data_IF_306342053669
#
_entry.id   IF_306342053669
#
_cell.length_a   1.000
_cell.length_b   1.000
_cell.length_c   1.000
_cell.angle_alpha   90.00
_cell.angle_beta   90.00
_cell.angle_gamma   90.00
#
_symmetry.space_group_name_H-M   'P 1'
#
loop_
_entity.id
_entity.type
_entity.pdbx_description
1 polymer ?
#
# COMPACT_ATOMS: atom_id res chain seq x y z
N UNK A 1 -9.91 7.38 1.84
CA UNK A 1 -8.72 7.55 2.62
C UNK A 1 -8.39 5.71 3.74
N UNK A 2 -7.16 5.58 4.42
CA UNK A 2 -7.40 4.44 4.82
C UNK A 2 -8.22 4.29 6.16
N UNK A 3 -8.26 5.10 7.13
CA UNK A 3 -8.60 5.29 8.22
C UNK A 3 -10.34 4.72 8.46
N UNK A 4 -10.93 5.33 7.56
CA UNK A 4 -12.43 4.96 7.44
C UNK A 4 -12.70 3.50 7.07
N UNK A 5 -11.78 2.32 6.33
CA UNK A 5 -11.53 0.99 6.14
C UNK A 5 -11.44 0.50 7.71
N UNK A 6 -10.11 1.14 8.11
CA UNK A 6 -10.26 0.55 9.52
C UNK A 6 -11.09 1.05 10.65
N UNK A 7 -11.73 2.17 10.78
CA UNK A 7 -12.72 2.59 11.76
C UNK A 7 -13.83 1.46 11.44
N UNK A 8 -14.17 1.26 10.25
CA UNK A 8 -15.36 0.35 9.89
C UNK A 8 -14.76 -1.21 10.13
N UNK A 9 -14.01 -1.67 9.93
CA UNK A 9 -13.72 -3.30 9.84
C UNK A 9 -13.34 -3.16 11.77
N UNK A 10 -12.85 -2.28 12.11
CA UNK A 10 -13.78 -2.62 13.84
C UNK A 10 -14.45 -2.35 14.28
N UNK A 11 -15.99 -1.80 13.79
CA UNK A 11 -16.93 -1.81 14.48
C UNK A 11 -17.75 -3.27 14.23
N UNK A 12 -17.60 -3.67 12.55
CA UNK A 12 -18.10 -4.50 11.97
C UNK A 12 -17.56 -6.24 13.05
N UNK A 13 -15.82 -6.25 13.48
CA UNK A 13 -15.30 -7.35 13.99
C UNK A 13 -16.06 -7.27 15.49
N UNK A 14 -16.40 -6.18 16.10
CA UNK A 14 -16.93 -6.38 17.47
C UNK A 14 -18.55 -6.11 17.63
N UNK A 15 -19.39 -5.99 16.41
CA UNK A 15 -20.69 -6.49 16.70
C UNK A 15 -21.04 -8.10 16.98
N UNK A 16 -22.10 -8.44 17.35
CA UNK A 16 -22.58 -9.97 17.69
C UNK A 16 -23.00 -10.13 16.67
N UNK A 17 -22.54 -11.54 15.93
CA UNK A 17 -23.32 -12.18 15.09
C UNK A 17 -22.97 -11.41 13.42
N UNK A 18 -22.17 -10.71 13.62
CA UNK A 18 -21.53 -10.26 12.34
C UNK A 18 -21.31 -11.10 11.50
N UNK A 19 -21.34 -11.27 9.82
CA UNK A 19 -21.15 -12.12 9.34
C UNK A 19 -20.64 -11.43 7.81
N UNK A 20 -20.17 -9.87 8.06
CA UNK A 20 -19.65 -8.72 7.44
C UNK A 20 -18.30 -8.26 7.79
N UNK A 21 -17.40 -8.20 6.76
CA UNK A 21 -16.40 -7.78 6.78
C UNK A 21 -15.88 -6.74 6.16
N UNK A 22 -14.99 -5.69 6.44
CA UNK A 22 -13.97 -4.87 5.52
C UNK A 22 -12.81 -5.17 5.33
N UNK A 23 -11.89 -4.54 3.98
CA UNK A 23 -11.08 -5.08 3.94
C UNK A 23 -10.41 -4.00 2.69
N UNK A 24 -9.23 -3.57 3.15
CA UNK A 24 -8.41 -2.15 2.27
C UNK A 24 -7.61 -3.17 1.09
N UNK A 25 -7.81 -2.99 0.19
CA UNK A 25 -7.35 -2.85 -0.99
C UNK A 25 -5.88 -1.81 -1.64
N UNK A 26 -4.62 -2.02 -1.47
CA UNK A 26 -4.00 -1.52 -1.66
C UNK A 26 -2.81 -1.33 -3.31
N UNK A 27 -3.59 -1.33 -4.08
CA UNK A 27 -2.82 -1.69 -5.33
C UNK A 27 -1.39 -1.13 -5.63
N UNK A 28 -0.59 -1.50 -5.96
CA UNK A 28 0.65 -1.36 -6.68
C UNK A 28 0.33 -0.44 -8.08
N UNK A 29 1.48 -0.10 -8.85
CA UNK A 29 1.30 0.06 -10.35
C UNK A 29 0.68 -1.25 -11.26
N UNK A 30 -0.92 -0.34 -11.33
CA UNK A 30 -1.41 -1.43 -11.62
C UNK A 30 -2.04 -0.89 -13.28
N UNK A 31 -1.52 -1.02 -14.50
CA UNK A 31 -2.29 -0.51 -15.65
C UNK A 31 -4.07 -0.81 -15.92
N UNK A 32 -4.78 0.69 -15.85
CA UNK A 32 -6.05 0.69 -16.19
C UNK A 32 -5.90 1.84 -16.95
N UNK A 33 -7.73 1.73 -17.19
CA UNK A 33 -7.63 2.64 -18.30
C UNK A 33 -8.22 4.17 -17.37
N UNK A 34 -7.73 4.26 -16.11
CA UNK A 34 -7.92 5.23 -15.41
C UNK A 34 -6.09 5.40 -15.17
N UNK A 35 -4.78 4.66 -15.15
CA UNK A 35 -3.36 4.46 -15.30
C UNK A 35 -2.64 5.05 -16.15
N UNK A 36 -3.03 4.82 -17.12
CA UNK A 36 -3.07 4.18 -18.67
C UNK A 36 -2.08 5.66 -19.04
N UNK A 37 -2.58 6.98 -18.82
CA UNK A 37 -1.80 8.33 -18.98
C UNK A 37 -1.57 8.32 -20.60
N UNK A 38 -2.59 7.85 -21.73
CA UNK A 38 -2.28 7.93 -22.81
C UNK A 38 -1.20 6.72 -23.39
N UNK A 39 -0.55 5.57 -22.32
CA UNK A 39 -0.07 5.03 -22.87
C UNK A 39 -1.16 3.81 -23.62
N UNK A 40 -1.15 3.05 -24.62
CA UNK A 40 -1.41 2.35 -25.47
C UNK A 40 -1.36 0.32 -25.15
N UNK A 41 0.40 0.39 -24.42
CA UNK A 41 0.46 -0.73 -24.17
C UNK A 41 1.08 -0.55 -22.66
N UNK A 42 1.03 -2.07 -21.76
CA UNK A 42 1.53 -2.13 -20.60
C UNK A 42 2.85 -2.07 -20.08
N UNK A 43 3.06 -1.16 -19.36
CA UNK A 43 4.60 -0.97 -18.62
C UNK A 43 5.06 -1.74 -18.14
N UNK A 44 6.59 -2.07 -18.56
CA UNK A 44 6.70 -3.97 -17.73
C UNK A 44 6.68 -3.88 -16.27
N UNK A 45 6.98 -2.31 -15.47
CA UNK A 45 6.46 -2.55 -14.25
C UNK A 45 5.43 -2.48 -13.44
N UNK A 46 4.36 -2.55 -14.52
CA UNK A 46 2.66 -2.61 -13.96
C UNK A 46 2.00 -4.08 -13.72
N UNK A 47 0.96 -4.18 -13.04
CA UNK A 47 0.64 -5.72 -12.81
C UNK A 47 -0.80 -5.01 -14.00
N UNK A 48 -1.29 -6.70 -14.76
CA UNK A 48 -2.63 -6.00 -14.94
C UNK A 48 -3.83 -6.07 -14.02
N UNK A 49 -5.12 -5.05 -14.85
CA UNK A 49 -5.76 -5.12 -13.31
C UNK A 49 -6.43 -6.92 -12.84
N UNK A 50 -6.24 -8.08 -13.73
CA UNK A 50 -6.80 -9.25 -13.69
C UNK A 50 -5.84 -10.11 -12.44
N UNK A 51 -4.18 -9.97 -12.52
CA UNK A 51 -2.93 -9.89 -11.81
C UNK A 51 -3.42 -9.33 -9.71
N UNK A 52 -3.93 -8.09 -10.49
CA UNK A 52 -4.61 -7.58 -9.08
C UNK A 52 -5.87 -8.21 -8.09
N UNK A 53 -6.81 -8.60 -9.38
CA UNK A 53 -7.92 -9.06 -8.64
C UNK A 53 -7.80 -10.64 -8.10
N UNK A 54 -7.01 -11.66 -8.62
CA UNK A 54 -6.67 -12.59 -8.59
C UNK A 54 -5.64 -12.86 -6.90
N UNK A 55 -4.72 -11.60 -6.91
CA UNK A 55 -4.33 -11.52 -5.35
C UNK A 55 -5.41 -10.67 -4.49
N UNK A 56 -5.72 -10.03 -5.31
CA UNK A 56 -7.00 -9.68 -4.00
C UNK A 56 -7.92 -11.00 -3.49
N UNK A 57 -8.17 -11.61 -4.44
CA UNK A 57 -9.48 -12.78 -4.20
C UNK A 57 -8.68 -13.67 -3.22
N UNK A 58 -7.66 -14.02 -3.36
CA UNK A 58 -6.20 -14.84 -2.53
C UNK A 58 -6.47 -14.46 -1.13
N UNK A 59 -5.68 -13.30 -1.32
CA UNK A 59 -6.13 -12.56 0.06
C UNK A 59 -7.08 -12.15 0.69
N UNK A 60 -8.10 -11.88 0.28
CA UNK A 60 -9.39 -12.03 0.55
C UNK A 60 -9.60 -13.15 1.26
N UNK A 61 -9.43 -14.39 0.37
CA UNK A 61 -9.77 -15.95 1.61
C UNK A 61 -8.83 -16.24 2.79
N UNK A 62 -7.40 -15.57 2.92
CA UNK A 62 -6.59 -15.41 3.93
C UNK A 62 -7.04 -14.85 5.06
N UNK A 63 -8.00 -13.76 4.91
CA UNK A 63 -8.61 -12.77 5.84
C UNK A 63 -7.99 -11.78 5.93
N UNK A 64 -6.62 -11.48 4.88
CA UNK A 64 -5.99 -10.34 4.95
C UNK A 64 -6.90 -8.95 4.95
N UNK A 65 -6.56 -7.82 6.12
CA UNK A 65 -6.96 -6.78 6.01
C UNK A 65 -6.74 -5.62 5.34
N UNK A 66 -4.86 -5.41 5.22
CA UNK A 66 -4.22 -4.81 4.30
C UNK A 66 -3.55 -5.70 3.63
N UNK A 67 -4.11 -5.48 2.21
CA UNK A 67 -3.92 -5.81 1.03
C UNK A 67 -2.97 -5.28 0.31
N UNK A 68 -2.14 -5.42 0.59
CA UNK A 68 -0.17 -4.58 0.22
C UNK A 68 -0.38 -5.52 -1.67
N UNK A 69 -0.57 -5.21 -2.33
CA UNK A 69 -0.63 -5.91 -3.86
C UNK A 69 1.00 -5.78 -4.24
N UNK A 70 1.38 -6.44 -4.63
CA UNK A 70 2.88 -6.20 -5.39
C UNK A 70 2.72 -5.47 -6.73
N UNK A 71 3.93 -4.88 -7.49
CA UNK A 71 3.74 -4.41 -8.56
C UNK A 71 5.14 -5.10 -9.51
N UNK A 72 5.31 -5.02 -10.47
CA UNK A 72 6.41 -5.19 -10.99
C UNK A 72 7.65 -3.99 -11.18
N UNK A 73 7.68 -3.10 -10.23
CA UNK A 73 8.16 -2.05 -9.74
C UNK A 73 9.45 -1.82 -8.77
N UNK A 74 8.21 -2.51 -7.58
CA UNK A 74 8.97 -2.24 -6.28
C UNK A 74 8.67 -3.40 -5.42
N UNK A 75 9.58 -3.92 -4.66
CA UNK A 75 9.91 -5.19 -4.00
C UNK A 75 8.80 -5.00 -1.95
N UNK A 76 8.27 -5.53 -1.65
CA UNK A 76 7.20 -6.05 -0.81
C UNK A 76 8.34 -5.09 0.09
N UNK A 77 9.38 -5.51 0.81
CA UNK A 77 10.26 -4.85 1.52
C UNK A 77 10.78 -3.29 1.37
N UNK A 78 10.56 -2.94 0.24
CA UNK A 78 11.11 -1.39 -0.39
C UNK A 78 9.65 -0.67 0.07
N UNK A 79 8.47 -1.45 -0.09
CA UNK A 79 7.20 -0.90 0.59
C UNK A 79 6.90 -0.49 1.97
N UNK A 80 7.52 -1.54 2.71
CA UNK A 80 7.13 -1.92 3.94
C UNK A 80 8.14 -0.72 4.44
N UNK A 81 9.30 -0.78 4.41
CA UNK A 81 10.25 0.54 4.52
C UNK A 81 9.18 2.24 4.41
N UNK A 82 9.19 2.09 2.79
CA UNK A 82 8.16 3.55 2.65
C UNK A 82 7.06 3.82 3.74
N UNK A 83 6.19 2.86 4.46
CA UNK A 83 5.65 2.79 4.94
C UNK A 83 5.48 3.17 6.21
N UNK A 84 6.47 2.45 6.89
CA UNK A 84 7.07 2.66 7.94
C UNK A 84 8.16 3.95 8.05
N UNK A 85 8.11 4.22 7.24
CA UNK A 85 9.09 5.87 7.06
C UNK A 85 7.64 7.26 7.47
N UNK A 86 6.72 6.60 6.31
CA UNK A 86 5.74 7.50 6.43
C UNK A 86 4.91 7.25 7.90
N UNK A 87 5.19 6.87 8.46
CA UNK A 87 4.11 6.09 10.12
C UNK A 87 5.74 7.37 11.04
N UNK A 88 6.82 7.59 10.88
CA UNK A 88 7.31 8.11 11.17
C UNK A 88 7.59 9.59 11.02
N UNK A 89 6.85 10.21 9.93
CA UNK A 89 6.55 11.69 10.19
C UNK A 89 5.48 11.76 11.11
N UNK A 90 4.44 11.23 11.45
CA UNK A 90 3.64 11.39 12.74
C UNK A 90 4.59 11.12 13.86
N UNK A 91 5.32 10.53 14.00
CA UNK A 91 6.27 9.98 15.44
C UNK A 91 6.93 11.17 15.87
N UNK A 92 7.71 11.61 14.78
CA UNK A 92 8.84 12.53 14.80
C UNK A 92 8.36 13.90 14.31
N UNK A 93 6.91 13.77 13.92
CA UNK A 93 6.23 15.05 13.47
C UNK A 93 7.07 16.40 12.50
N UNK A 94 7.64 15.49 11.45
CA UNK A 94 7.99 15.50 10.26
C UNK A 94 7.40 16.35 9.35
N UNK A 95 7.83 17.19 8.13
CA UNK A 95 6.96 18.00 7.25
C UNK A 95 6.11 16.51 6.64
N UNK A 96 4.71 16.74 6.18
CA UNK A 96 3.33 15.71 5.76
C UNK A 96 4.62 15.24 4.17
N UNK A 97 4.63 14.23 4.12
CA UNK A 97 5.43 13.37 3.04
C UNK A 97 6.95 13.79 2.92
N UNK A 98 7.60 13.50 4.18
CA UNK A 98 9.01 14.02 4.06
C UNK A 98 9.74 13.57 3.26
N UNK A 99 9.48 12.16 2.78
CA UNK A 99 10.48 11.38 1.86
C UNK A 99 10.74 12.23 0.64
N UNK A 100 10.19 12.87 0.01
CA UNK A 100 10.06 13.51 -0.93
C UNK A 100 10.41 15.76 -0.15
N UNK A 101 10.34 15.77 0.84
CA UNK A 101 11.10 17.24 1.44
C UNK A 101 12.52 17.14 1.22
N UNK A 102 12.98 18.57 0.89
CA UNK A 102 14.15 18.31 0.27
C UNK A 102 15.39 18.26 1.82
N UNK A 103 14.62 18.53 2.73
CA UNK A 103 15.49 18.42 3.82
C UNK A 103 15.89 17.05 4.30
N UNK A 104 14.79 15.95 3.97
CA UNK A 104 15.21 14.54 4.65
C UNK A 104 14.95 13.81 3.68
N UNK A 105 15.40 14.66 1.76
CA UNK A 105 15.60 13.61 1.18
C UNK A 105 16.96 12.59 1.19
N UNK A 106 17.86 12.91 2.39
CA UNK A 106 19.34 12.19 2.11
C UNK A 106 19.26 11.19 3.50
N UNK A 107 18.00 11.44 4.61
CA UNK A 107 17.70 10.66 5.52
C UNK A 107 16.97 9.83 5.31
N UNK A 108 16.03 10.23 4.28
CA UNK A 108 15.21 9.06 3.68
C UNK A 108 16.26 7.50 2.76
N UNK A 109 17.22 8.28 1.81
CA UNK A 109 17.86 7.56 0.73
C UNK A 109 18.84 6.63 1.87
N UNK A 110 19.46 7.29 3.15
CA UNK A 110 19.77 6.73 3.57
C UNK A 110 19.29 5.42 4.80
N UNK A 111 17.81 5.92 5.08
CA UNK A 111 17.35 4.72 5.63
C UNK A 111 16.49 3.40 5.09
N UNK A 112 16.63 3.94 3.52
CA UNK A 112 16.57 2.54 2.54
C UNK A 112 17.50 1.78 2.59
N UNK A 113 18.81 2.24 2.82
CA UNK A 113 20.04 1.02 2.73
C UNK A 113 20.02 0.51 3.36
N UNK A 114 19.41 0.87 4.45
CA UNK A 114 19.48 -0.05 6.10
C UNK A 114 18.96 -1.59 5.78
N UNK A 115 19.67 -2.31 5.74
CA UNK A 115 18.96 -3.66 5.83
C UNK A 115 17.90 -4.20 7.27
N UNK A 116 16.77 -4.74 6.33
CA UNK A 116 15.55 -5.00 7.66
C UNK A 116 16.21 -5.90 8.76
N UNK A 117 16.44 -5.67 10.24
CA UNK A 117 16.97 -6.82 10.73
C UNK A 117 16.00 -7.69 11.69
#
# INVERSE_FOLDING_TARGET
MKAFTEALQHELRNMPDCNVTAHLLIPGFVFTGLTANGRTEKPAGAWTPEETVDFLLESLARGDFYILCPDNEVTRALDEKRIAWAAGDIIENRPPLSRWHPEYADAFKTYLSVPKG
#
